data_IF_418541268236
#
_entry.id   IF_418541268236
#
_cell.length_a   1.000
_cell.length_b   1.000
_cell.length_c   1.000
_cell.angle_alpha   90.00
_cell.angle_beta   90.00
_cell.angle_gamma   90.00
#
_symmetry.space_group_name_H-M   'P 1'
#
loop_
_entity.id
_entity.type
_entity.pdbx_description
1 polymer ?
#
# COMPACT_ATOMS: atom_id res chain seq x y z
N UNK A 1 -1.18 23.74 13.49
CA UNK A 1 -1.43 23.87 12.19
C UNK A 1 0.24 23.97 12.28
N UNK A 2 0.55 22.78 11.49
CA UNK A 2 1.92 22.80 11.04
C UNK A 2 2.55 23.21 10.02
N UNK A 3 3.44 24.47 10.23
CA UNK A 3 3.99 25.52 9.73
C UNK A 3 4.83 24.48 8.40
N UNK A 4 4.10 24.46 7.48
CA UNK A 4 4.85 24.11 6.25
C UNK A 4 6.93 24.38 6.43
N UNK A 5 7.43 24.12 6.87
CA UNK A 5 8.51 24.15 7.47
C UNK A 5 9.32 24.47 5.58
N UNK A 6 9.43 25.94 5.12
CA UNK A 6 9.66 25.90 4.08
C UNK A 6 11.17 26.17 4.12
N UNK A 7 12.00 25.11 3.63
CA UNK A 7 13.48 24.34 3.52
C UNK A 7 13.61 24.78 2.51
N UNK A 8 14.35 26.11 2.01
CA UNK A 8 15.38 26.34 0.81
C UNK A 8 15.94 25.14 0.66
N UNK A 9 15.60 24.06 -0.28
CA UNK A 9 15.97 22.95 -0.32
C UNK A 9 15.04 22.31 -0.45
N UNK A 10 15.52 20.96 -0.90
CA UNK A 10 15.04 19.51 -1.61
C UNK A 10 14.12 19.25 -0.55
N UNK A 11 12.45 18.70 -1.35
CA UNK A 11 11.62 18.30 -0.45
C UNK A 11 11.14 17.48 -1.01
N UNK A 12 11.34 16.25 0.36
CA UNK A 12 10.86 15.10 -0.40
C UNK A 12 9.91 14.29 0.43
N UNK A 13 8.70 13.39 -0.40
CA UNK A 13 7.58 12.62 0.12
C UNK A 13 8.09 11.56 -0.30
N UNK A 14 7.20 10.99 0.84
CA UNK A 14 7.36 9.00 0.35
C UNK A 14 5.89 9.15 0.12
N UNK A 15 5.55 8.25 -1.21
CA UNK A 15 4.38 7.55 -1.99
C UNK A 15 3.81 6.35 -1.78
N UNK A 16 3.20 6.09 -0.47
CA UNK A 16 2.71 4.83 -0.41
C UNK A 16 1.67 4.01 -1.32
N UNK A 17 0.97 5.17 -1.63
CA UNK A 17 0.02 5.25 -2.75
C UNK A 17 -1.64 4.97 -2.24
N UNK A 18 -2.82 5.63 -2.81
CA UNK A 18 -4.45 5.60 -2.52
C UNK A 18 -4.49 3.73 -2.26
N UNK A 19 -3.73 2.60 -2.54
CA UNK A 19 -4.34 1.27 -2.97
C UNK A 19 -3.31 0.48 -2.63
N UNK A 20 -2.72 0.99 -1.44
CA UNK A 20 -1.88 -0.03 -0.75
C UNK A 20 -1.92 0.30 0.64
N UNK A 21 -3.27 -1.75 1.03
CA UNK A 21 -3.65 -2.30 2.09
C UNK A 21 -2.25 -3.15 2.91
N UNK A 22 -1.04 -2.76 2.38
CA UNK A 22 -0.66 -3.70 3.31
C UNK A 22 0.26 -2.67 4.77
N UNK A 23 -0.74 -3.09 5.62
CA UNK A 23 -0.56 -2.76 7.19
C UNK A 23 1.23 -2.94 7.49
N UNK A 24 1.87 -3.90 7.38
CA UNK A 24 2.89 -4.42 7.76
C UNK A 24 4.13 -3.40 7.14
N UNK A 25 3.98 -3.65 6.06
CA UNK A 25 4.77 -2.59 5.20
C UNK A 25 4.61 -1.36 5.23
N UNK A 26 3.42 -0.61 5.29
CA UNK A 26 3.29 0.56 5.75
C UNK A 26 3.93 1.38 6.71
N UNK A 27 3.93 0.12 8.22
CA UNK A 27 4.16 0.89 9.42
C UNK A 27 6.21 0.84 9.48
N UNK A 28 6.38 -0.13 8.61
CA UNK A 28 8.30 -0.32 7.92
C UNK A 28 8.45 0.65 7.47
N UNK A 29 7.90 1.02 6.18
CA UNK A 29 8.22 2.57 5.30
C UNK A 29 7.99 3.84 6.11
N UNK A 30 7.01 4.10 6.53
CA UNK A 30 6.59 5.04 7.73
C UNK A 30 8.38 5.29 8.71
N UNK A 31 8.08 4.34 9.48
CA UNK A 31 9.07 4.21 10.59
C UNK A 31 10.54 4.80 9.58
N UNK A 32 10.92 3.61 8.45
CA UNK A 32 12.33 4.04 7.81
C UNK A 32 12.59 4.99 7.27
N UNK A 33 11.85 5.72 6.56
CA UNK A 33 11.47 6.82 5.98
C UNK A 33 11.03 8.58 7.00
N UNK A 34 10.34 8.18 7.98
CA UNK A 34 10.52 9.14 8.97
C UNK A 34 12.54 9.25 9.59
N UNK A 35 12.84 8.28 9.78
CA UNK A 35 14.33 8.36 10.33
C UNK A 35 15.22 9.10 9.36
N UNK A 36 15.18 8.28 7.79
CA UNK A 36 16.04 9.15 7.05
C UNK A 36 15.35 10.52 6.73
N UNK A 37 14.55 11.08 7.43
CA UNK A 37 14.06 13.05 6.73
C UNK A 37 13.39 13.22 6.15
N UNK A 38 12.37 11.94 5.78
CA UNK A 38 11.32 12.55 4.74
C UNK A 38 10.14 13.92 5.17
N UNK A 39 9.82 14.62 4.40
CA UNK A 39 9.11 15.52 4.67
C UNK A 39 7.59 15.65 5.17
N UNK A 40 7.17 14.53 3.73
CA UNK A 40 5.76 14.22 3.86
C UNK A 40 5.81 12.69 3.80
N UNK A 41 4.63 11.60 4.29
CA UNK A 41 4.29 10.37 3.68
C UNK A 41 2.40 10.73 3.30
N UNK A 42 2.57 10.15 2.41
CA UNK A 42 1.64 9.79 1.90
C UNK A 42 0.17 8.11 1.25
N UNK A 43 -0.62 7.90 2.19
CA UNK A 43 -0.85 7.04 2.63
C UNK A 43 -2.47 6.35 2.29
N UNK A 44 -3.15 5.91 1.92
CA UNK A 44 -4.34 5.36 1.26
C UNK A 44 -5.52 5.90 2.54
N UNK A 45 -6.63 6.09 2.14
CA UNK A 45 -7.40 6.97 3.48
C UNK A 45 -8.23 5.46 3.66
N UNK A 46 -7.49 4.82 4.38
CA UNK A 46 -8.08 3.56 5.40
C UNK A 46 -7.38 3.78 6.91
N UNK A 47 -8.72 3.83 8.12
CA UNK A 47 -8.55 3.71 9.31
C UNK A 47 -7.17 3.13 9.85
N UNK A 48 -7.07 1.92 9.02
CA UNK A 48 -6.23 0.59 9.95
C UNK A 48 -4.63 1.18 9.19
N UNK A 49 -4.82 2.02 7.33
CA UNK A 49 -3.74 2.02 7.11
C UNK A 49 -2.77 3.57 7.96
N UNK A 50 -3.67 4.08 7.95
CA UNK A 50 -3.70 5.47 8.55
C UNK A 50 -2.76 5.10 10.04
N UNK A 51 -3.53 4.29 10.96
CA UNK A 51 -2.75 3.64 12.45
C UNK A 51 -1.67 3.50 12.09
N UNK A 52 -1.40 2.45 11.27
CA UNK A 52 -0.10 1.82 10.55
C UNK A 52 0.97 3.21 10.54
N UNK A 53 0.83 3.65 9.77
CA UNK A 53 1.67 4.99 9.08
C UNK A 53 1.72 5.79 10.94
N UNK A 54 0.99 6.04 11.66
CA UNK A 54 1.46 6.91 12.69
C UNK A 54 2.30 6.08 14.02
N UNK A 55 1.80 4.50 13.90
CA UNK A 55 3.12 4.09 14.78
C UNK A 55 4.23 3.83 14.28
N UNK A 56 4.38 3.95 12.90
CA UNK A 56 5.70 3.74 12.00
C UNK A 56 6.67 4.93 12.47
N UNK A 57 5.68 6.30 12.36
CA UNK A 57 6.12 8.08 12.67
C UNK A 57 6.71 7.70 14.19
N UNK A 58 6.20 6.98 14.83
CA UNK A 58 5.85 7.72 16.42
C UNK A 58 7.16 6.59 16.89
N UNK A 59 7.00 5.23 16.36
CA UNK A 59 8.10 4.63 16.65
C UNK A 59 9.69 5.05 16.15
N UNK A 60 9.91 5.63 15.10
CA UNK A 60 11.39 6.17 14.36
C UNK A 60 11.16 7.58 15.10
N UNK A 61 10.45 8.35 15.63
CA UNK A 61 10.49 9.44 16.28
C UNK A 61 11.10 9.11 18.03
N UNK A 62 11.52 8.23 18.20
CA UNK A 62 12.17 7.21 20.02
C UNK A 62 14.12 7.89 19.59
N UNK A 63 14.19 7.58 17.99
CA UNK A 63 15.48 7.82 17.46
C UNK A 63 15.96 8.60 16.60
N UNK A 64 14.81 9.83 16.59
CA UNK A 64 15.27 10.82 15.28
C UNK A 64 14.18 11.80 16.14
N UNK A 65 14.65 12.98 15.23
CA UNK A 65 13.95 14.13 15.63
C UNK A 65 12.75 14.84 14.84
N UNK A 66 12.61 14.13 13.37
CA UNK A 66 12.26 14.25 12.31
C UNK A 66 10.45 14.25 12.37
N UNK A 67 9.13 14.45 12.20
CA UNK A 67 7.90 14.76 12.25
C UNK A 67 7.43 15.12 11.06
N UNK A 68 7.36 14.32 10.01
CA UNK A 68 6.72 14.15 8.55
C UNK A 68 5.22 14.56 8.84
N UNK A 69 4.70 15.31 7.79
CA UNK A 69 2.87 15.52 7.42
C UNK A 69 2.89 14.61 7.03
N UNK A 70 1.67 14.11 7.00
CA UNK A 70 0.80 13.02 6.67
C UNK A 70 -0.12 13.50 5.87
N UNK A 71 -0.07 12.43 4.98
CA UNK A 71 -1.30 13.03 3.84
C UNK A 71 -2.27 11.67 3.52
N UNK A 72 -3.27 12.12 3.25
CA UNK A 72 -4.36 11.08 2.93
C UNK A 72 -4.78 11.56 1.30
N UNK A 73 -4.18 10.38 0.47
CA UNK A 73 -5.17 9.88 -0.41
C UNK A 73 -6.28 9.28 -1.02
N UNK A 74 -7.49 9.71 -1.40
CA UNK A 74 -8.48 9.20 -1.52
C UNK A 74 -8.72 8.76 -3.34
N UNK A 75 -8.86 7.60 -3.55
CA UNK A 75 -9.13 7.08 -4.25
C UNK A 75 -10.17 6.99 -4.83
N UNK A 76 -10.60 7.24 -6.32
CA UNK A 76 -12.07 7.02 -6.84
C UNK A 76 -12.31 5.32 -6.73
N UNK A 77 -13.48 4.78 -6.60
CA UNK A 77 -13.75 3.24 -6.60
C UNK A 77 -13.14 3.16 -7.77
N UNK A 78 -13.06 3.26 -8.88
CA UNK A 78 -13.13 3.05 -10.64
C UNK A 78 -11.40 3.11 -10.96
N UNK A 79 -10.63 3.52 -10.07
CA UNK A 79 -9.04 3.57 -9.98
C UNK A 79 -8.98 1.58 -10.46
N UNK A 80 -8.13 0.89 -11.62
CA UNK A 80 -7.70 0.23 -11.68
C UNK A 80 -7.01 -0.43 -10.49
N UNK A 81 -6.24 0.21 -9.65
CA UNK A 81 -5.12 -0.93 -8.75
C UNK A 81 -6.06 -1.10 -7.37
N UNK A 82 -7.42 -0.98 -7.60
CA UNK A 82 -7.98 -1.47 -6.45
C UNK A 82 -9.00 -2.87 -7.03
N UNK A 83 -8.76 -3.11 -8.55
CA UNK A 83 -8.70 -4.53 -9.32
C UNK A 83 -7.95 -5.37 -9.17
N UNK A 84 -8.84 -6.34 -8.24
CA UNK A 84 -8.41 -7.85 -8.08
C UNK A 84 -8.10 -8.49 -9.49
N UNK A 85 -7.35 -9.44 -9.47
CA UNK A 85 -7.65 -9.88 -10.84
C UNK A 85 -9.01 -10.51 -10.62
N UNK A 86 -9.30 -10.07 -12.07
CA UNK A 86 -10.76 -10.86 -12.33
C UNK A 86 -10.55 -11.75 -14.17
N UNK A 87 -11.05 -13.14 -13.61
CA UNK A 87 -11.16 -13.92 -14.89
C UNK A 87 -12.83 -14.92 -14.85
N UNK A 88 -12.85 -14.59 -16.29
CA UNK A 88 -14.31 -15.24 -16.61
C UNK A 88 -14.25 -17.02 -16.59
N UNK A 89 -14.69 -17.89 -15.55
CA UNK A 89 -14.37 -18.98 -15.50
C UNK A 89 -15.00 -19.88 -16.95
N UNK A 90 -15.91 -19.26 -17.58
CA UNK A 90 -16.51 -19.56 -18.39
C UNK A 90 -15.66 -19.74 -20.08
N UNK A 91 -14.72 -18.94 -19.89
CA UNK A 91 -13.82 -18.60 -20.93
C UNK A 91 -12.31 -19.49 -20.82
N UNK A 92 -12.00 -20.69 -19.49
CA UNK A 92 -10.82 -21.46 -19.35
C UNK A 92 -11.36 -22.43 -19.91
N UNK A 93 -10.42 -22.86 -20.49
CA UNK A 93 -10.87 -24.04 -21.37
C UNK A 93 -10.47 -25.30 -20.69
N UNK A 94 -11.26 -26.47 -21.10
CA UNK A 94 -10.87 -27.73 -19.94
C UNK A 94 -9.55 -28.30 -19.64
N UNK A 95 -8.83 -28.52 -20.93
CA UNK A 95 -7.72 -28.72 -21.27
C UNK A 95 -6.35 -27.52 -20.62
N UNK A 96 -6.60 -26.52 -20.37
CA UNK A 96 -5.75 -25.35 -19.50
C UNK A 96 -4.80 -26.02 -18.62
N UNK A 97 -3.75 -25.79 -19.16
CA UNK A 97 -2.43 -26.35 -18.02
C UNK A 97 -2.11 -25.58 -16.34
N UNK A 98 -2.99 -24.43 -16.76
CA UNK A 98 -3.21 -23.13 -15.21
C UNK A 98 -1.85 -22.88 -14.88
N UNK A 99 -1.67 -22.18 -16.07
CA UNK A 99 -0.14 -21.53 -15.52
C UNK A 99 -0.41 -20.70 -14.37
N UNK A 100 -1.95 -19.85 -14.35
CA UNK A 100 -2.32 -18.21 -13.78
C UNK A 100 -2.00 -18.93 -12.19
N UNK A 101 -2.42 -20.26 -11.41
CA UNK A 101 -2.34 -21.26 -10.29
C UNK A 101 -0.77 -21.40 -10.06
N UNK A 102 -0.21 -21.67 -11.04
CA UNK A 102 1.20 -21.98 -11.31
C UNK A 102 2.18 -20.84 -10.69
N UNK A 103 1.82 -19.62 -11.51
CA UNK A 103 2.70 -18.30 -11.31
C UNK A 103 2.84 -17.71 -9.93
N UNK A 104 1.27 -17.68 -9.55
CA UNK A 104 1.15 -17.43 -8.80
C UNK A 104 1.66 -17.04 -6.85
N UNK A 105 2.66 -16.63 -6.75
CA UNK A 105 3.61 -16.79 -5.59
C UNK A 105 2.79 -17.11 -4.36
N UNK A 106 1.46 -16.39 -3.71
CA UNK A 106 0.96 -16.21 -2.75
C UNK A 106 -0.48 -17.85 -2.97
N UNK A 107 -0.19 -18.10 -4.34
CA UNK A 107 -1.05 -19.22 -4.30
C UNK A 107 -2.83 -18.87 -4.06
N UNK A 108 -3.21 -17.69 -4.70
CA UNK A 108 -4.16 -16.86 -4.29
C UNK A 108 -5.17 -17.70 -5.62
N UNK A 109 -4.31 -18.04 -6.25
CA UNK A 109 -5.64 -18.13 -7.84
C UNK A 109 -5.79 -19.85 -7.46
N UNK A 110 -7.37 -20.12 -7.41
CA UNK A 110 -7.44 -21.48 -7.45
C UNK A 110 -9.05 -21.76 -8.51
N UNK A 111 -8.66 -22.43 -9.66
CA UNK A 111 -9.67 -22.58 -10.37
C UNK A 111 -10.49 -23.78 -10.01
N UNK A 112 -9.81 -24.99 -9.31
CA UNK A 112 -10.47 -26.26 -8.74
C UNK A 112 -11.86 -25.99 -8.31
N UNK A 113 -12.87 -25.31 -7.71
CA UNK A 113 -13.88 -24.95 -7.06
C UNK A 113 -14.38 -24.21 -8.20
N UNK A 114 -14.60 -24.07 -9.41
CA UNK A 114 -15.33 -23.04 -10.27
C UNK A 114 -15.62 -24.31 -10.93
N UNK A 115 -15.41 -25.37 -11.08
CA UNK A 115 -16.04 -26.25 -11.88
C UNK A 115 -17.15 -27.05 -11.51
N UNK A 116 -17.40 -27.33 -10.01
CA UNK A 116 -18.39 -27.80 -10.03
C UNK A 116 -19.76 -27.55 -9.48
N UNK A 117 -20.28 -26.38 -10.11
CA UNK A 117 -21.22 -25.91 -9.66
C UNK A 117 -21.75 -25.14 -11.11
#
# INVERSE_FOLDING_TARGET
MNKIKNKKGKWIKLICGASNEDIVAIEDLCAIYTAAGVDYIDVAAEESIVHAAKKGIEWAQKICNNSPGLMISISDGNDIHFRKAKFDPSRCPSNCSRPCEKVCPTFAIDISGIKES
#
